data_IF_056291908408
#
_entry.id   IF_056291908408
#
_cell.length_a   1.000
_cell.length_b   1.000
_cell.length_c   1.000
_cell.angle_alpha   90.00
_cell.angle_beta   90.00
_cell.angle_gamma   90.00
#
_symmetry.space_group_name_H-M   'P 1'
#
loop_
_entity.id
_entity.type
_entity.pdbx_description
1 polymer ?
#
# COMPACT_ATOMS: atom_id res chain seq x y z
N UNK A 1 -1.63 26.20 0.45
CA UNK A 1 -1.46 25.73 1.27
C UNK A 1 -1.23 24.30 1.36
N UNK A 2 -2.86 23.61 0.66
CA UNK A 2 -3.00 21.88 0.46
C UNK A 2 -1.99 21.25 -0.16
N UNK A 3 -1.33 21.70 -1.12
CA UNK A 3 -0.69 20.72 -2.05
C UNK A 3 1.28 21.01 -1.27
N UNK A 4 1.21 21.82 -0.46
CA UNK A 4 2.85 22.14 0.16
C UNK A 4 2.55 21.19 1.16
N UNK A 5 1.39 20.80 2.63
CA UNK A 5 0.84 20.50 2.87
C UNK A 5 1.26 18.49 2.81
N UNK A 6 0.92 18.57 1.78
CA UNK A 6 0.65 17.19 0.76
C UNK A 6 2.03 17.02 0.87
N UNK A 7 2.73 17.84 0.12
CA UNK A 7 4.08 17.89 -0.56
C UNK A 7 5.17 17.01 0.90
N UNK A 8 4.92 17.24 1.72
CA UNK A 8 5.69 17.43 3.27
C UNK A 8 5.17 16.39 3.92
N UNK A 9 3.76 15.39 3.50
CA UNK A 9 3.57 14.40 4.70
C UNK A 9 3.83 13.35 3.79
N UNK A 10 3.91 13.35 2.19
CA UNK A 10 3.86 12.24 1.52
C UNK A 10 5.27 11.80 0.84
N UNK A 11 6.50 12.81 1.36
CA UNK A 11 7.67 13.06 0.48
C UNK A 11 8.68 13.61 1.80
N UNK A 12 8.56 14.61 1.98
CA UNK A 12 9.40 15.10 3.09
C UNK A 12 9.30 14.26 4.52
N UNK A 13 8.49 14.03 5.06
CA UNK A 13 8.04 13.36 6.05
C UNK A 13 8.71 11.82 6.32
N UNK A 14 8.36 11.31 5.26
CA UNK A 14 9.06 9.85 5.18
C UNK A 14 10.62 9.99 4.56
N UNK A 15 11.07 10.46 3.87
CA UNK A 15 12.43 10.66 3.76
C UNK A 15 13.34 11.41 4.82
N UNK A 16 12.60 12.30 6.07
CA UNK A 16 13.00 12.64 7.13
C UNK A 16 13.02 11.39 8.15
N UNK A 17 12.11 10.60 8.44
CA UNK A 17 11.85 9.45 9.45
C UNK A 17 12.53 8.40 8.62
N UNK A 18 13.16 7.90 7.55
CA UNK A 18 13.52 7.00 7.26
C UNK A 18 15.30 7.60 7.66
N UNK A 19 15.52 8.70 7.43
CA UNK A 19 16.89 8.94 8.13
C UNK A 19 17.46 8.80 9.42
N UNK A 20 16.47 9.32 10.42
CA UNK A 20 16.06 9.40 11.70
C UNK A 20 16.13 8.26 12.21
N UNK A 21 15.83 7.25 11.25
CA UNK A 21 15.43 5.54 12.21
C UNK A 21 16.79 4.95 11.56
N UNK A 22 17.44 5.78 10.47
CA UNK A 22 18.59 4.62 9.96
C UNK A 22 19.71 4.66 10.84
N UNK A 23 19.96 6.20 11.10
CA UNK A 23 20.94 6.72 11.46
C UNK A 23 22.51 7.30 10.84
N UNK A 24 23.17 7.45 11.18
CA UNK A 24 24.42 7.76 10.78
C UNK A 24 24.91 9.20 10.18
N UNK A 25 24.02 10.07 9.77
CA UNK A 25 23.99 11.26 9.67
C UNK A 25 24.36 12.48 10.63
N UNK A 26 23.32 12.11 11.55
CA UNK A 26 23.85 12.82 13.12
C UNK A 26 24.31 12.68 14.05
N UNK A 27 25.54 12.32 13.46
CA UNK A 27 26.35 10.96 14.97
C UNK A 27 25.68 10.14 15.63
N UNK A 28 24.28 9.81 15.39
CA UNK A 28 23.81 8.58 15.38
C UNK A 28 24.33 7.00 14.52
N UNK A 29 24.24 6.12 15.76
CA UNK A 29 24.73 5.09 15.28
C UNK A 29 23.46 4.38 14.19
N UNK A 30 24.34 3.73 12.97
CA UNK A 30 23.60 3.35 12.23
C UNK A 30 22.99 2.10 12.20
N UNK A 31 21.62 2.21 12.28
CA UNK A 31 20.55 0.81 12.85
C UNK A 31 20.23 0.56 11.18
N UNK A 32 20.54 -1.28 10.84
CA UNK A 32 19.71 -1.91 9.83
C UNK A 32 18.35 -1.62 9.62
N UNK A 33 17.58 -1.64 8.94
CA UNK A 33 16.82 -1.62 8.47
C UNK A 33 16.18 -3.32 9.03
N UNK A 34 16.82 -4.57 8.78
CA UNK A 34 16.46 -5.59 9.83
C UNK A 34 16.29 -5.94 11.10
N UNK A 35 17.19 -4.71 11.89
CA UNK A 35 16.86 -4.84 13.05
C UNK A 35 15.93 -3.94 13.42
N UNK A 36 14.71 -3.53 12.52
CA UNK A 36 13.38 -2.76 12.54
C UNK A 36 12.36 -4.05 13.15
N UNK A 37 11.56 -3.90 14.08
CA UNK A 37 10.37 -4.47 14.18
C UNK A 37 9.22 -4.10 14.54
N UNK A 38 8.48 -5.08 15.36
CA UNK A 38 7.51 -4.83 15.95
C UNK A 38 6.23 -3.97 15.01
N UNK A 39 5.62 -2.92 15.82
CA UNK A 39 4.87 -1.87 14.98
C UNK A 39 5.52 -0.90 14.62
N UNK A 40 6.58 -0.75 14.52
CA UNK A 40 7.38 0.14 13.48
C UNK A 40 7.19 -0.05 12.22
N UNK A 41 7.73 -1.80 11.80
CA UNK A 41 7.75 -2.48 10.57
C UNK A 41 6.67 -2.40 10.06
N UNK A 42 5.04 -2.54 10.83
CA UNK A 42 4.20 -2.90 10.81
C UNK A 42 3.66 -1.70 10.32
N UNK A 43 3.81 -0.28 10.30
CA UNK A 43 3.41 1.19 9.85
C UNK A 43 4.01 1.47 8.95
N UNK A 44 5.77 1.29 8.52
CA UNK A 44 6.08 1.63 7.88
C UNK A 44 5.31 0.77 6.35
N UNK A 45 5.49 -0.40 6.54
CA UNK A 45 5.00 -1.53 5.21
C UNK A 45 3.72 -0.79 4.75
N UNK A 46 3.05 -0.67 5.93
CA UNK A 46 1.51 -0.22 5.82
C UNK A 46 1.24 0.86 4.91
N UNK A 47 2.04 2.45 5.62
CA UNK A 47 1.60 3.80 5.61
C UNK A 47 2.45 3.67 4.07
N UNK A 48 3.94 3.12 4.00
CA UNK A 48 4.41 3.27 2.14
C UNK A 48 3.45 2.18 0.96
N UNK A 49 3.41 1.27 1.56
CA UNK A 49 2.46 0.42 0.40
C UNK A 49 0.98 0.85 0.31
N UNK A 50 0.41 1.69 1.18
CA UNK A 50 -1.12 2.73 0.62
C UNK A 50 -0.77 3.19 -0.56
N UNK A 51 0.00 4.17 0.62
CA UNK A 51 1.07 5.38 -0.47
C UNK A 51 0.94 5.70 -1.30
N UNK A 52 2.05 4.68 -1.94
CA UNK A 52 2.70 4.38 -3.40
C UNK A 52 2.02 3.43 -3.67
N UNK A 53 1.07 2.97 -3.79
CA UNK A 53 0.24 1.81 -4.22
C UNK A 53 -1.00 2.79 -4.85
N UNK A 54 -1.74 3.76 -3.99
CA UNK A 54 -3.15 4.33 -4.88
C UNK A 54 -2.63 5.14 -6.01
N UNK A 55 -1.18 6.22 -6.26
CA UNK A 55 -1.29 6.77 -8.03
C UNK A 55 -0.73 5.73 -8.97
N UNK A 56 -0.07 4.82 -8.29
CA UNK A 56 0.30 3.28 -9.41
C UNK A 56 -1.36 2.81 -9.76
N UNK A 57 -1.91 2.37 -8.56
CA UNK A 57 -3.61 1.95 -9.12
C UNK A 57 -4.30 2.70 -9.75
N UNK A 58 -4.35 4.14 -9.73
CA UNK A 58 -4.80 4.86 -10.83
C UNK A 58 -3.89 5.19 -12.06
N UNK A 59 -3.08 5.27 -12.12
CA UNK A 59 -2.26 5.12 -13.07
C UNK A 59 -2.36 3.75 -14.17
N UNK A 60 -2.80 2.47 -13.48
CA UNK A 60 -3.13 1.48 -13.96
C UNK A 60 -4.22 1.64 -14.78
N UNK A 61 -4.93 1.78 -13.87
CA UNK A 61 -6.39 1.92 -14.35
C UNK A 61 -6.65 2.69 -15.72
N UNK A 62 -5.96 4.01 -15.32
CA UNK A 62 -6.41 4.53 -16.74
C UNK A 62 -5.54 4.39 -18.24
N UNK A 63 -4.76 3.51 -17.71
CA UNK A 63 -3.54 2.44 -18.34
C UNK A 63 -4.26 1.91 -19.21
N UNK A 64 -4.96 0.74 -18.53
CA UNK A 64 -6.01 -0.47 -19.02
C UNK A 64 -7.05 0.56 -19.87
N UNK A 65 -7.39 1.64 -19.76
CA UNK A 65 -8.02 2.23 -20.57
C UNK A 65 -7.88 3.07 -22.39
N UNK A 66 -6.57 3.04 -22.18
CA UNK A 66 -5.80 4.01 -22.60
C UNK A 66 -5.83 3.69 -24.18
N UNK A 67 -6.04 4.36 -25.39
CA UNK A 67 -6.09 4.26 -26.97
C UNK A 67 -4.86 3.49 -27.35
N UNK A 68 -3.84 3.57 -26.51
CA UNK A 68 -2.51 3.43 -27.39
C UNK A 68 -2.53 2.09 -26.69
N UNK A 69 -2.07 1.02 -27.82
CA UNK A 69 -2.07 -0.27 -27.31
C UNK A 69 -1.09 -1.17 -26.48
N UNK A 70 0.35 -0.09 -26.85
CA UNK A 70 1.46 -0.89 -25.78
C UNK A 70 0.82 -0.77 -24.34
N UNK A 71 0.33 0.85 -24.03
CA UNK A 71 0.10 0.69 -22.89
C UNK A 71 -1.17 0.02 -21.99
N UNK A 72 -2.12 0.16 -23.18
CA UNK A 72 -3.21 -1.11 -22.43
C UNK A 72 -2.59 -2.32 -21.96
N UNK A 73 -1.79 -2.39 -23.21
CA UNK A 73 -0.97 -4.21 -22.93
C UNK A 73 -0.72 -4.46 -21.65
N UNK A 74 0.33 -3.65 -21.63
CA UNK A 74 1.45 -3.65 -20.99
C UNK A 74 0.87 -3.26 -18.62
N UNK A 75 -0.54 -2.41 -19.19
CA UNK A 75 -1.17 -2.33 -17.65
C UNK A 75 -2.18 -3.66 -17.73
N UNK A 76 -2.67 -4.16 -18.61
CA UNK A 76 -3.62 -5.17 -18.69
C UNK A 76 -2.94 -6.79 -17.67
N UNK A 77 -1.50 -6.58 -18.69
CA UNK A 77 -0.84 -7.79 -18.31
C UNK A 77 -0.18 -7.77 -16.65
N UNK A 78 0.52 -6.90 -16.71
CA UNK A 78 0.73 -6.60 -14.97
C UNK A 78 -0.57 -6.37 -14.20
N UNK A 79 -1.26 -5.88 -14.74
CA UNK A 79 -2.76 -6.30 -13.19
C UNK A 79 -3.20 -7.67 -13.34
N UNK A 80 -3.05 -8.28 -14.55
CA UNK A 80 -3.69 -9.85 -14.00
C UNK A 80 -2.80 -10.68 -13.52
N UNK A 81 -1.19 -10.80 -14.36
CA UNK A 81 -0.31 -11.46 -13.74
C UNK A 81 -0.10 -11.40 -12.11
N UNK A 82 0.20 -9.98 -11.63
CA UNK A 82 0.13 -9.42 -10.32
C UNK A 82 -1.20 -10.08 -9.32
N UNK A 83 -2.15 -10.27 -10.10
CA UNK A 83 -3.60 -10.38 -9.06
C UNK A 83 -3.90 -12.20 -9.04
N UNK A 84 -3.50 -12.69 -9.89
CA UNK A 84 -3.27 -14.32 -10.18
C UNK A 84 -1.87 -15.12 -9.36
N UNK A 85 -1.11 -14.36 -9.05
CA UNK A 85 -0.07 -14.43 -8.07
C UNK A 85 -0.74 -14.60 -6.52
N UNK A 86 0.16 -14.93 -5.15
CA UNK A 86 -0.25 -14.61 -3.91
C UNK A 86 0.78 -14.09 -3.23
N UNK A 87 0.13 -12.58 -2.64
CA UNK A 87 1.33 -11.75 -2.14
C UNK A 87 2.79 -12.17 -1.24
N UNK A 88 2.24 -13.37 -0.35
CA UNK A 88 2.93 -14.32 -0.49
C UNK A 88 4.26 -14.75 -1.09
N UNK A 89 3.92 -14.78 -2.65
CA UNK A 89 5.15 -15.52 -3.66
C UNK A 89 5.72 -14.13 -4.09
N UNK A 90 5.14 -13.05 -4.08
CA UNK A 90 5.68 -11.88 -4.75
C UNK A 90 6.77 -10.82 -3.45
N UNK A 91 6.28 -10.97 -2.33
CA UNK A 91 7.19 -10.91 -1.13
C UNK A 91 8.92 -11.94 -1.40
N UNK A 92 8.25 -13.44 -2.03
CA UNK A 92 9.24 -14.23 -1.59
C UNK A 92 10.19 -13.59 -3.01
N UNK A 93 9.29 -13.25 -4.13
CA UNK A 93 10.18 -13.51 -5.53
C UNK A 93 11.40 -11.90 -5.25
N UNK A 94 10.54 -10.90 -4.38
CA UNK A 94 11.39 -9.63 -4.38
C UNK A 94 12.47 -9.68 -3.75
N UNK A 95 12.43 -10.84 -2.49
CA UNK A 95 13.50 -10.60 -1.22
C UNK A 95 14.68 -11.22 -1.52
N UNK A 96 14.02 -12.61 -2.23
CA UNK A 96 15.09 -13.83 -2.31
C UNK A 96 15.71 -14.14 -4.01
N UNK A 97 14.14 -14.22 -4.70
CA UNK A 97 15.20 -14.38 -5.80
C UNK A 97 15.48 -13.00 -7.13
N UNK A 98 15.26 -11.90 -6.65
CA UNK A 98 15.67 -10.68 -7.23
C UNK A 98 17.25 -10.61 -7.13
N UNK A 99 17.64 -10.42 -5.87
CA UNK A 99 19.36 -10.61 -5.57
C UNK A 99 19.82 -11.72 -6.46
N UNK A 100 19.43 -12.88 -7.04
CA UNK A 100 20.03 -13.47 -7.82
C UNK A 100 20.31 -13.19 -9.54
N UNK A 101 19.44 -12.22 -9.67
CA UNK A 101 19.47 -11.52 -10.76
C UNK A 101 20.63 -10.18 -10.85
N UNK A 102 20.26 -10.01 -9.71
CA UNK A 102 21.39 -9.18 -9.86
C UNK A 102 23.03 -9.16 -9.57
N UNK A 103 24.04 -7.90 -10.30
CA UNK A 103 25.49 -8.18 -10.21
C UNK A 103 25.95 -8.03 -8.52
N UNK A 104 26.85 -8.81 -7.98
CA UNK A 104 27.18 -9.03 -6.55
C UNK A 104 27.51 -7.07 -6.26
N UNK A 105 28.23 -6.86 -6.72
CA UNK A 105 27.99 -5.12 -6.53
C UNK A 105 26.65 -4.31 -5.95
N UNK A 106 25.49 -4.82 -6.54
CA UNK A 106 24.29 -4.39 -5.91
C UNK A 106 23.60 -4.61 -4.99
N UNK A 107 23.81 -4.55 -4.20
CA UNK A 107 22.39 -4.63 -2.85
C UNK A 107 21.52 -3.95 -2.48
N UNK A 108 20.60 -4.27 -2.38
CA UNK A 108 19.27 -3.84 -2.39
C UNK A 108 18.81 -3.96 -0.94
N UNK A 109 18.53 -3.29 -0.27
CA UNK A 109 17.90 -3.60 1.38
C UNK A 109 16.72 -4.04 1.42
N UNK A 110 16.49 -5.30 1.86
CA UNK A 110 15.46 -6.07 2.24
C UNK A 110 14.03 -5.26 2.53
N UNK A 111 14.44 -4.86 3.55
CA UNK A 111 12.93 -3.80 3.63
C UNK A 111 12.48 -3.04 2.26
N UNK A 112 13.16 -2.41 1.84
CA UNK A 112 12.96 -1.72 0.30
C UNK A 112 12.66 -3.02 -0.99
N UNK A 113 12.82 -4.19 -0.94
CA UNK A 113 12.64 -4.83 -1.37
C UNK A 113 11.06 -5.71 -1.35
N UNK A 114 10.53 -5.46 -0.45
CA UNK A 114 9.23 -5.66 0.55
C UNK A 114 8.25 -4.34 0.31
N UNK A 115 8.82 -3.47 0.41
CA UNK A 115 7.71 -2.30 0.14
C UNK A 115 7.75 -2.21 -1.23
N UNK A 116 8.41 -2.16 -2.19
CA UNK A 116 8.30 -2.29 -3.64
C UNK A 116 7.44 -3.05 -4.01
N UNK A 117 7.65 -4.61 -3.48
CA UNK A 117 6.51 -6.21 -4.10
C UNK A 117 5.21 -5.81 -3.30
N UNK A 118 5.14 -5.22 -2.00
CA UNK A 118 3.86 -5.13 -1.67
C UNK A 118 3.38 -3.36 -2.16
N UNK A 119 4.03 -2.35 -2.51
CA UNK A 119 3.50 -1.44 -3.48
C UNK A 119 2.96 -1.89 -4.53
N UNK A 120 3.43 -2.56 -5.61
CA UNK A 120 3.15 -3.42 -6.35
C UNK A 120 1.75 -4.21 -6.59
N UNK A 121 1.93 -4.80 -5.78
CA UNK A 121 0.55 -6.04 -5.61
C UNK A 121 -0.32 -5.34 -5.16
N UNK A 122 -0.52 -4.36 -4.40
CA UNK A 122 -1.78 -3.49 -3.88
C UNK A 122 -1.88 -2.61 -4.72
N UNK A 123 -1.43 -1.91 -5.71
CA UNK A 123 -1.70 -1.34 -6.75
C UNK A 123 -1.93 -1.59 -7.72
N UNK A 124 -1.92 -2.88 -8.17
CA UNK A 124 -3.08 -3.79 -9.24
C UNK A 124 -3.93 -4.34 -8.89
N UNK A 125 -4.50 -4.69 -7.41
CA UNK A 125 -5.88 -4.76 -6.55
C UNK A 125 -6.77 -3.30 -7.08
N UNK A 126 -5.86 -2.13 -6.37
CA UNK A 126 -6.67 -0.76 -6.10
C UNK A 126 -6.37 -0.04 -7.76
N UNK A 127 -5.85 -0.81 -9.20
CA UNK A 127 -6.30 -0.10 -10.25
C UNK A 127 -7.58 -0.98 -10.44
N UNK A 128 -8.25 -2.11 -10.10
CA UNK A 128 -9.46 -2.89 -10.52
C UNK A 128 -10.58 -2.15 -9.76
N UNK A 129 -10.40 -1.85 -8.46
CA UNK A 129 -11.33 -0.80 -7.42
C UNK A 129 -11.57 0.42 -8.24
N UNK A 130 -10.54 1.49 -8.98
CA UNK A 130 -10.48 2.37 -9.73
C UNK A 130 -11.31 2.54 -10.78
N UNK A 131 -11.26 0.82 -11.62
CA UNK A 131 -11.41 0.43 -12.94
C UNK A 131 -13.18 0.49 -12.66
N UNK A 132 -13.34 -0.26 -11.71
CA UNK A 132 -14.82 -0.09 -11.23
C UNK A 132 -15.78 1.27 -11.29
N UNK A 133 -14.81 2.19 -10.73
CA UNK A 133 -15.45 3.68 -10.28
C UNK A 133 -15.38 4.01 -11.73
N UNK A 134 -14.54 3.76 -12.77
CA UNK A 134 -14.39 4.57 -13.69
C UNK A 134 -15.58 4.14 -14.98
N UNK A 135 -15.99 2.82 -14.75
CA UNK A 135 -16.61 2.23 -15.87
C UNK A 135 -18.69 2.93 -14.87
N UNK A 136 -18.52 3.25 -13.60
CA UNK A 136 -19.78 3.41 -13.35
C UNK A 136 -20.36 4.58 -13.38
N UNK A 137 -19.49 5.55 -14.45
CA UNK A 137 -19.99 7.28 -14.30
C UNK A 137 -20.84 6.94 -15.69
N UNK A 138 -21.87 7.74 -15.52
CA UNK A 138 -22.64 7.50 -16.74
C UNK A 138 -22.22 7.96 -17.95
N UNK A 139 -22.35 7.95 -19.16
CA UNK A 139 -22.05 8.03 -20.71
C UNK A 139 -22.07 9.74 -20.56
N UNK A 140 -23.36 10.37 -20.26
CA UNK A 140 -23.26 11.46 -20.43
C UNK A 140 -22.33 12.69 -19.75
N UNK A 141 -21.64 11.78 -18.98
CA UNK A 141 -20.49 13.43 -17.88
C UNK A 141 -19.81 12.98 -18.97
N UNK A 142 -19.61 11.77 -20.14
CA UNK A 142 -18.34 11.86 -20.81
C UNK A 142 -18.75 12.86 -22.18
N UNK A 143 -19.87 13.25 -22.99
CA UNK A 143 -20.63 13.45 -23.67
C UNK A 143 -20.79 15.10 -23.25
N UNK A 144 -21.28 15.51 -22.18
CA UNK A 144 -20.96 16.76 -21.65
C UNK A 144 -19.71 17.36 -21.61
N UNK A 145 -18.86 16.73 -21.00
CA UNK A 145 -17.28 16.89 -21.16
C UNK A 145 -16.46 17.24 -23.05
N UNK A 146 -17.34 16.21 -23.58
CA UNK A 146 -17.06 16.64 -25.51
C UNK A 146 -17.37 18.03 -25.80
N UNK A 147 -18.53 17.75 -25.31
CA UNK A 147 -19.71 19.21 -25.77
C UNK A 147 -18.89 20.78 -25.34
N UNK A 148 -18.05 20.36 -24.64
CA UNK A 148 -17.71 21.66 -23.66
C UNK A 148 -15.94 21.85 -24.19
N UNK A 149 -15.58 20.89 -25.10
CA UNK A 149 -14.36 20.75 -26.11
C UNK A 149 -13.55 20.48 -25.41
N UNK A 150 -13.42 19.91 -23.97
CA UNK A 150 -12.40 19.25 -22.94
C UNK A 150 -11.87 18.21 -23.83
N UNK A 151 -10.32 18.91 -23.94
CA UNK A 151 -9.21 17.34 -23.94
C UNK A 151 -9.48 16.29 -23.22
N UNK A 152 -8.92 15.09 -23.72
CA UNK A 152 -9.06 13.69 -22.94
C UNK A 152 -8.94 13.69 -21.61
N UNK A 153 -7.36 14.26 -21.65
CA UNK A 153 -7.27 15.05 -19.95
C UNK A 153 -7.53 15.45 -19.19
N UNK A 154 -7.94 16.70 -19.89
CA UNK A 154 -9.12 17.88 -19.05
C UNK A 154 -10.37 17.08 -18.56
N UNK A 155 -10.68 16.45 -19.42
CA UNK A 155 -12.01 15.94 -19.15
C UNK A 155 -11.78 14.32 -18.24
N UNK A 156 -10.86 13.88 -18.23
CA UNK A 156 -10.48 12.51 -17.18
C UNK A 156 -10.20 13.31 -15.85
N UNK A 157 -9.29 14.14 -15.56
CA UNK A 157 -8.80 15.00 -14.60
C UNK A 157 -9.74 15.61 -13.70
N UNK A 158 -10.20 16.78 -14.35
CA UNK A 158 -11.65 17.24 -13.72
C UNK A 158 -12.71 17.16 -13.72
N UNK A 159 -13.54 16.17 -14.45
CA UNK A 159 -14.94 15.65 -14.42
C UNK A 159 -14.63 14.27 -13.74
N UNK A 160 -14.14 13.43 -14.92
CA UNK A 160 -14.78 11.84 -15.10
C UNK A 160 -13.80 11.11 -13.44
N UNK A 161 -12.25 11.57 -13.58
CA UNK A 161 -11.68 10.83 -12.05
C UNK A 161 -11.74 11.13 -10.74
N UNK A 162 -12.42 12.62 -10.85
CA UNK A 162 -12.31 12.80 -9.03
C UNK A 162 -14.11 12.62 -8.66
N UNK A 163 -14.98 12.18 -9.67
CA UNK A 163 -16.15 11.52 -9.58
C UNK A 163 -15.94 9.55 -9.36
N UNK A 164 -15.30 9.26 -10.15
CA UNK A 164 -14.62 7.92 -10.32
C UNK A 164 -14.28 7.69 -8.71
N UNK A 165 -13.50 8.18 -8.54
CA UNK A 165 -12.82 8.45 -7.24
C UNK A 165 -13.32 8.07 -5.68
N UNK A 166 -14.39 9.32 -6.28
CA UNK A 166 -15.32 9.64 -4.84
C UNK A 166 -16.00 8.24 -4.36
N UNK A 167 -16.88 7.55 -5.66
CA UNK A 167 -17.70 6.10 -5.95
C UNK A 167 -16.90 5.51 -5.29
N UNK A 168 -15.84 5.00 -5.28
CA UNK A 168 -15.06 3.92 -5.06
C UNK A 168 -14.18 3.96 -3.46
N UNK A 169 -14.28 5.06 -2.76
CA UNK A 169 -13.77 5.19 -1.61
C UNK A 169 -13.93 3.93 -0.61
N UNK A 170 -15.08 3.70 -0.42
CA UNK A 170 -15.20 2.22 0.45
C UNK A 170 -14.50 1.02 -0.08
N UNK A 171 -14.18 0.99 -1.23
CA UNK A 171 -13.44 0.06 -1.76
C UNK A 171 -12.00 0.10 -1.65
N UNK A 172 -11.63 1.46 -1.59
CA UNK A 172 -9.97 1.57 -1.37
C UNK A 172 -9.71 1.53 -0.20
N UNK A 173 -10.36 2.14 1.22
CA UNK A 173 -10.21 1.88 2.45
C UNK A 173 -10.37 0.04 3.16
N UNK A 174 -11.14 -0.40 1.94
CA UNK A 174 -10.87 -1.95 2.10
C UNK A 174 -10.22 -2.72 1.70
N UNK A 175 -9.28 -2.46 0.55
CA UNK A 175 -8.17 -2.27 0.14
C UNK A 175 -6.71 -2.16 1.46
N UNK A 176 -6.95 -1.06 1.72
CA UNK A 176 -5.81 -0.59 2.69
C UNK A 176 -6.25 -0.95 4.33
N UNK A 177 -7.15 -1.49 4.55
CA UNK A 177 -7.40 -2.52 5.30
C UNK A 177 -6.58 -3.59 5.13
N UNK A 178 -6.97 -4.28 4.56
CA UNK A 178 -6.26 -5.50 3.75
C UNK A 178 -5.04 -5.37 3.88
N UNK A 179 -4.99 -4.68 3.09
CA UNK A 179 -3.12 -4.29 2.84
C UNK A 179 -2.18 -4.30 4.30
N UNK A 180 -2.75 -3.35 5.03
CA UNK A 180 -2.47 -3.24 6.55
C UNK A 180 -2.54 -4.81 7.57
N UNK A 181 -3.07 -5.62 6.95
CA UNK A 181 -3.05 -7.08 7.92
C UNK A 181 -2.51 -8.00 6.87
N UNK A 182 -2.48 -7.50 5.85
CA UNK A 182 -0.92 -8.36 4.70
C UNK A 182 0.29 -8.13 5.48
N UNK A 183 0.76 -7.27 5.96
CA UNK A 183 2.06 -6.89 6.49
C UNK A 183 2.30 -8.03 7.18
N UNK A 184 1.49 -8.44 8.21
CA UNK A 184 2.53 -9.76 8.62
C UNK A 184 3.25 -10.84 7.91
N UNK A 185 2.51 -10.89 6.45
CA UNK A 185 3.45 -11.50 5.69
C UNK A 185 5.08 -11.86 5.48
N UNK A 186 5.33 -10.05 5.87
CA UNK A 186 6.70 -10.48 5.75
C UNK A 186 7.53 -10.52 6.92
N UNK A 187 7.17 -11.44 7.38
CA UNK A 187 7.78 -12.47 7.90
C UNK A 187 8.65 -13.41 7.71
N UNK A 188 7.85 -13.93 6.59
CA UNK A 188 8.33 -14.82 5.62
C UNK A 188 9.92 -14.96 5.28
N UNK A 189 9.71 -13.60 5.03
CA UNK A 189 11.19 -13.12 4.56
C UNK A 189 12.18 -12.49 5.55
N UNK A 190 12.18 -12.64 6.57
CA UNK A 190 12.64 -12.23 7.93
C UNK A 190 12.68 -11.07 8.13
N UNK A 191 11.58 -10.34 7.49
CA UNK A 191 11.12 -8.77 8.71
C UNK A 191 10.20 -8.99 9.93
N UNK A 192 10.36 -8.84 11.09
CA UNK A 192 9.42 -8.80 11.71
C UNK A 192 8.55 -7.56 12.35
N UNK A 193 7.44 -7.92 11.89
CA UNK A 193 6.31 -7.23 11.75
C UNK A 193 5.92 -7.43 13.33
N UNK A 194 4.77 -6.81 13.50
CA UNK A 194 4.32 -7.09 14.97
C UNK A 194 3.79 -8.44 15.14
N UNK A 195 2.88 -9.28 14.96
CA UNK A 195 2.89 -10.55 15.09
C UNK A 195 3.80 -11.28 14.78
N UNK A 196 5.02 -11.28 14.05
CA UNK A 196 6.44 -12.02 14.07
C UNK A 196 7.47 -11.55 15.13
N UNK A 197 7.10 -10.34 15.76
CA UNK A 197 7.71 -10.07 16.64
C UNK A 197 7.41 -10.86 18.49
N UNK A 198 6.03 -10.65 18.14
CA UNK A 198 5.10 -11.76 19.37
C UNK A 198 5.61 -13.26 18.92
N UNK A 199 5.69 -14.02 17.92
CA UNK A 199 5.89 -14.85 17.23
C UNK A 199 7.20 -15.55 17.87
N UNK A 200 8.19 -14.50 17.65
CA UNK A 200 9.68 -14.58 17.76
C UNK A 200 10.02 -14.51 19.18
N UNK A 201 9.48 -13.61 19.41
CA UNK A 201 9.58 -13.97 21.71
C UNK A 201 8.51 -15.35 22.05
N UNK A 202 7.49 -16.07 21.66
CA UNK A 202 7.40 -17.20 21.83
C UNK A 202 8.05 -18.43 21.96
N UNK A 203 8.78 -17.77 20.96
CA UNK A 203 9.41 -19.65 20.11
C UNK A 203 10.63 -19.09 20.99
N UNK A 204 11.50 -17.98 20.74
CA UNK A 204 13.03 -17.94 21.49
C UNK A 204 13.31 -17.71 22.85
N UNK A 205 12.22 -17.62 23.46
CA UNK A 205 12.20 -17.29 25.19
C UNK A 205 11.65 -18.22 26.04
N UNK A 206 11.93 -19.53 27.04
CA UNK A 206 11.18 -20.79 27.43
C UNK A 206 10.23 -19.91 28.37
N UNK A 207 10.97 -18.39 28.79
CA UNK A 207 9.79 -18.70 29.62
C UNK A 207 8.40 -17.92 29.00
N UNK A 208 8.54 -17.39 27.71
CA UNK A 208 7.50 -17.04 26.91
C UNK A 208 6.60 -18.43 26.35
N UNK A 209 7.47 -19.43 26.33
CA UNK A 209 6.40 -20.69 25.55
C UNK A 209 5.72 -21.20 26.16
N UNK A 210 4.91 -20.43 27.77
CA UNK A 210 3.76 -21.55 27.66
C UNK A 210 2.28 -21.60 27.19
N UNK A 211 1.52 -21.82 26.82
CA UNK A 211 0.45 -22.03 26.21
C UNK A 211 -0.30 -20.92 26.51
N UNK A 212 -0.29 -20.60 27.93
CA UNK A 212 -1.20 -19.55 28.41
C UNK A 212 0.03 -17.61 28.16
N UNK A 213 0.94 -17.40 27.86
CA UNK A 213 1.80 -16.88 27.47
C UNK A 213 1.49 -16.51 25.80
N UNK A 214 1.64 -17.20 25.23
CA UNK A 214 1.23 -17.79 24.14
C UNK A 214 -0.21 -17.04 23.57
N UNK A 215 -1.07 -17.54 24.27
CA UNK A 215 -1.99 -16.75 23.88
C UNK A 215 -2.38 -15.30 24.29
N UNK A 216 -2.07 -15.25 25.33
CA UNK A 216 -1.78 -13.69 25.61
C UNK A 216 -1.35 -13.06 24.44
N UNK A 217 -0.41 -13.06 24.28
CA UNK A 217 0.52 -12.26 22.94
C UNK A 217 0.17 -12.51 21.56
N UNK A 218 -0.66 -13.76 21.03
CA UNK A 218 -1.49 -13.52 19.87
C UNK A 218 -2.84 -12.48 20.54
N UNK A 219 -3.30 -12.82 21.60
CA UNK A 219 -4.59 -12.08 22.08
C UNK A 219 -4.24 -10.44 21.57
N UNK A 220 -2.77 -9.75 22.60
CA UNK A 220 -2.34 -8.66 21.70
C UNK A 220 -1.88 -8.04 20.59
N UNK A 221 -1.47 -9.00 20.18
CA UNK A 221 -1.40 -8.47 18.76
C UNK A 221 -2.82 -8.41 17.38
N UNK A 222 -3.27 -9.30 18.25
CA UNK A 222 -4.81 -9.44 17.45
C UNK A 222 -5.67 -8.18 17.92
N UNK A 223 -5.72 -7.77 19.24
CA UNK A 223 -6.47 -6.05 19.70
C UNK A 223 -5.68 -5.35 19.16
N UNK A 224 -4.19 -5.18 18.67
CA UNK A 224 -3.52 -4.12 18.26
C UNK A 224 -4.01 -3.66 16.89
N UNK A 225 -3.88 -4.80 15.87
CA UNK A 225 -4.29 -5.24 14.30
C UNK A 225 -5.39 -4.62 14.31
N UNK A 226 -6.86 -4.89 15.34
CA UNK A 226 -8.01 -4.98 15.69
C UNK A 226 -8.55 -2.95 15.78
N UNK A 227 -7.49 -2.77 16.30
CA UNK A 227 -7.60 -1.28 17.00
C UNK A 227 -7.39 0.03 15.52
N UNK A 228 -6.20 -0.39 14.90
CA UNK A 228 -5.84 0.41 13.58
C UNK A 228 -6.49 -0.46 13.01
N UNK A 229 -7.55 -1.47 12.09
CA UNK A 229 -8.20 -1.49 11.46
C UNK A 229 -9.60 -1.22 11.68
N UNK A 230 -10.47 -1.06 13.06
CA UNK A 230 -11.57 0.27 13.56
C UNK A 230 -11.86 1.45 13.62
N UNK A 231 -9.95 2.09 13.42
CA UNK A 231 -9.42 3.44 13.11
C UNK A 231 -10.04 3.55 11.46
N UNK A 232 -9.44 2.92 11.12
CA UNK A 232 -9.13 2.90 9.54
C UNK A 232 -10.50 3.12 9.11
N UNK A 233 -11.35 2.02 9.36
CA UNK A 233 -12.80 1.88 8.91
C UNK A 233 -13.53 3.13 9.55
N UNK A 234 -13.69 3.00 10.63
CA UNK A 234 -14.41 4.37 11.15
C UNK A 234 -13.90 5.87 10.57
N UNK A 235 -12.63 5.63 10.52
CA UNK A 235 -12.49 7.21 9.11
C UNK A 235 -13.28 7.13 8.43
N UNK A 236 -13.49 6.34 7.65
CA UNK A 236 -13.36 5.69 6.45
C UNK A 236 -14.87 6.41 6.19
N UNK A 237 -16.19 5.59 7.14
CA UNK A 237 -17.46 5.70 7.12
C UNK A 237 -17.80 6.89 7.28
N UNK A 238 -17.25 7.77 7.95
CA UNK A 238 -17.36 9.51 8.16
C UNK A 238 -16.87 10.25 6.76
N UNK A 239 -15.66 10.00 6.17
CA UNK A 239 -15.34 10.28 4.95
C UNK A 239 -16.98 10.03 4.06
N UNK A 240 -17.33 9.04 3.56
CA UNK A 240 -18.21 8.62 3.12
C UNK A 240 -19.54 9.73 3.01
N UNK A 241 -20.16 9.38 4.34
CA UNK A 241 -21.36 10.15 4.59
C UNK A 241 -20.93 11.92 4.71
N UNK A 242 -19.71 12.40 4.56
CA UNK A 242 -19.49 13.85 4.41
C UNK A 242 -19.36 14.04 2.73
N UNK A 243 -19.02 12.87 2.17
CA UNK A 243 -19.08 13.00 0.35
C UNK A 243 -20.74 12.98 0.09
N UNK A 244 -21.62 11.74 0.38
CA UNK A 244 -22.83 11.56 0.10
C UNK A 244 -23.43 12.30 0.52
N UNK A 245 -23.27 13.24 1.63
CA UNK A 245 -24.41 15.01 1.72
C UNK A 245 -24.04 16.01 1.30
N UNK A 246 -23.15 16.12 -0.10
CA UNK A 246 -23.28 16.97 -0.84
C UNK A 246 -23.62 16.99 -2.25
N UNK A 247 -24.23 15.96 -1.95
CA UNK A 247 -25.07 15.53 -3.07
C UNK A 247 -26.60 16.84 -3.17
#
# INVERSE_FOLDING_TARGET
YKAWSALFVLVLFPIIAYWLLTGGITGLPIVETQLWGGVLVTLVVASVGIVASFPLGVLLALGRRSNMPIIRAVSIGFIEIVRGVPLISVLFMASVMLPLFLPPSITIDKLLRALVGVALFSAAYLAETVRGGLQAIPRGQFEAADALGLSYNQKMRLIVLPQALRLVIPGIVNSFVALFKDTSLVLIIGLFDLLGIVQQSIQGDQKWASPSTAATGYIFAGALFWAFCFAISRYSARLEQRLNTSR
#
